data_IF_131777627091
#
_entry.id   IF_131777627091
#
_cell.length_a   1.000
_cell.length_b   1.000
_cell.length_c   1.000
_cell.angle_alpha   90.00
_cell.angle_beta   90.00
_cell.angle_gamma   90.00
#
_symmetry.space_group_name_H-M   'P 1'
#
loop_
_entity.id
_entity.type
_entity.pdbx_description
1 polymer ?
#
# COMPACT_ATOMS: atom_id res chain seq x y z
N UNK A 1 -25.35 13.04 0.69
CA UNK A 1 -24.50 13.45 -0.57
C UNK A 1 -23.30 11.93 -0.57
N UNK A 2 -23.31 11.35 -1.15
CA UNK A 2 -22.34 10.34 -1.41
C UNK A 2 -21.21 10.87 -1.35
N UNK A 3 -20.00 10.92 -0.67
CA UNK A 3 -18.71 11.65 -0.91
C UNK A 3 -18.22 10.12 -1.38
N UNK A 4 -17.47 10.48 -2.37
CA UNK A 4 -16.76 9.32 -3.51
C UNK A 4 -15.27 9.10 -2.75
N UNK A 5 -14.52 7.89 -2.42
CA UNK A 5 -13.70 8.03 -1.97
C UNK A 5 -12.72 7.14 -3.23
N UNK A 6 -11.45 7.86 -3.23
CA UNK A 6 -10.32 8.22 -3.81
C UNK A 6 -8.96 7.39 -3.36
N UNK A 7 -8.70 6.13 -4.49
CA UNK A 7 -7.68 5.61 -3.54
C UNK A 7 -6.27 5.72 -4.66
N UNK A 8 -5.03 5.60 -3.99
CA UNK A 8 -4.16 5.99 -4.77
C UNK A 8 -3.06 4.90 -4.31
N UNK A 9 -2.22 4.42 -4.75
CA UNK A 9 -0.62 3.25 -4.90
C UNK A 9 -0.06 4.01 -4.74
N UNK A 10 0.91 3.67 -3.62
CA UNK A 10 2.47 3.69 -3.81
C UNK A 10 2.98 2.59 -3.53
N UNK A 11 4.22 2.25 -4.03
CA UNK A 11 4.80 0.61 -4.28
C UNK A 11 5.71 0.38 -2.66
N UNK A 12 6.11 1.65 -2.01
CA UNK A 12 6.86 1.71 -0.89
C UNK A 12 8.09 0.85 -0.28
N UNK A 13 8.05 -0.23 0.17
CA UNK A 13 10.03 -0.94 -0.08
C UNK A 13 9.39 -2.15 0.61
N UNK A 14 10.75 -2.69 0.08
CA UNK A 14 11.03 -3.99 0.43
C UNK A 14 11.45 -4.45 2.43
N UNK A 15 11.33 -5.77 3.08
CA UNK A 15 11.59 -6.24 4.21
C UNK A 15 12.13 -7.40 4.02
N UNK A 16 13.66 -7.36 4.59
CA UNK A 16 14.25 -8.63 4.57
C UNK A 16 14.17 -9.68 5.52
N UNK A 17 14.27 -10.44 5.93
CA UNK A 17 14.72 -11.10 6.85
C UNK A 17 16.02 -11.09 7.54
N UNK A 18 17.00 -11.28 8.25
CA UNK A 18 18.42 -11.05 8.81
C UNK A 18 19.17 -12.28 8.29
N UNK A 19 18.47 -13.54 8.90
CA UNK A 19 18.76 -14.92 8.36
C UNK A 19 18.67 -15.85 7.02
N UNK A 20 18.73 -16.18 6.50
CA UNK A 20 18.80 -17.35 5.82
C UNK A 20 16.92 -17.99 5.77
N UNK A 21 16.77 -17.44 4.77
CA UNK A 21 15.05 -18.83 5.01
C UNK A 21 15.68 -20.69 4.67
N UNK A 22 15.11 -21.06 5.43
CA UNK A 22 15.55 -21.98 5.74
C UNK A 22 14.06 -23.31 6.02
N UNK A 23 13.55 -24.34 5.44
CA UNK A 23 12.89 -25.06 6.01
C UNK A 23 13.08 -26.00 7.24
N UNK A 24 14.21 -26.40 7.32
CA UNK A 24 14.72 -27.02 8.59
C UNK A 24 14.62 -26.91 9.66
N UNK A 25 14.18 -25.56 9.78
CA UNK A 25 14.34 -24.61 11.18
C UNK A 25 12.98 -23.49 10.71
N UNK A 26 12.17 -24.52 11.52
CA UNK A 26 10.92 -23.73 11.46
C UNK A 26 10.94 -22.42 12.47
N UNK A 27 11.61 -22.65 13.90
CA UNK A 27 11.58 -21.64 15.22
C UNK A 27 12.48 -20.68 15.00
N UNK A 28 13.61 -20.70 13.95
CA UNK A 28 14.50 -19.11 13.60
C UNK A 28 13.43 -18.09 13.13
N UNK A 29 12.69 -17.58 13.94
CA UNK A 29 11.54 -16.26 13.74
C UNK A 29 12.88 -15.01 13.12
N UNK A 30 13.97 -14.99 12.88
CA UNK A 30 14.67 -14.29 12.10
C UNK A 30 14.99 -14.38 10.44
N UNK A 31 15.20 -16.04 10.35
CA UNK A 31 14.34 -16.13 9.20
C UNK A 31 12.85 -15.97 8.22
N UNK A 32 12.24 -16.62 9.15
CA UNK A 32 10.67 -16.50 8.74
C UNK A 32 10.33 -15.38 9.28
N UNK A 33 10.74 -14.25 9.67
CA UNK A 33 10.09 -12.92 9.84
C UNK A 33 10.49 -11.86 9.97
N UNK A 34 9.99 -11.37 8.29
CA UNK A 34 10.56 -9.94 8.33
C UNK A 34 9.92 -8.62 8.64
N UNK A 35 9.21 -9.10 9.71
CA UNK A 35 8.45 -7.92 10.71
C UNK A 35 9.93 -7.19 11.63
N UNK A 36 9.75 -5.58 11.39
CA UNK A 36 10.81 -5.12 12.21
C UNK A 36 10.89 -4.97 13.69
N UNK A 37 10.19 -5.44 14.49
CA UNK A 37 9.70 -5.42 15.43
C UNK A 37 10.56 -6.84 16.01
N UNK A 38 10.42 -8.33 15.39
CA UNK A 38 11.09 -9.41 15.32
C UNK A 38 12.38 -9.46 15.06
N UNK A 39 12.83 -8.91 14.11
CA UNK A 39 14.40 -7.84 13.34
C UNK A 39 15.09 -7.75 14.45
N UNK A 40 14.48 -6.71 15.14
CA UNK A 40 15.11 -5.47 16.38
C UNK A 40 15.59 -6.45 17.54
N UNK A 41 15.02 -7.79 17.80
CA UNK A 41 15.86 -8.45 18.78
C UNK A 41 16.52 -9.90 18.50
N UNK A 42 17.22 -9.02 17.24
CA UNK A 42 18.49 -9.98 16.42
C UNK A 42 19.78 -9.27 17.20
N UNK A 43 20.55 -10.33 17.51
CA UNK A 43 21.86 -10.14 18.34
C UNK A 43 23.07 -9.15 17.65
N UNK A 44 23.11 -9.27 16.18
CA UNK A 44 23.60 -8.43 15.55
C UNK A 44 22.73 -7.34 14.65
N UNK A 45 21.57 -7.02 15.08
CA UNK A 45 20.94 -6.03 14.12
C UNK A 45 21.69 -4.51 13.84
N UNK A 46 22.17 -4.23 14.87
CA UNK A 46 23.13 -2.80 14.46
C UNK A 46 23.75 -3.20 12.57
N UNK A 47 24.54 -4.07 12.95
CA UNK A 47 25.38 -4.35 11.98
C UNK A 47 24.37 -4.98 10.82
N UNK A 48 23.22 -5.96 11.05
CA UNK A 48 22.57 -6.31 9.58
C UNK A 48 21.83 -5.54 8.91
N UNK A 49 20.95 -4.60 9.92
CA UNK A 49 19.98 -3.72 9.86
C UNK A 49 19.83 -3.14 8.20
N UNK A 50 21.34 -2.47 7.67
CA UNK A 50 21.60 -1.78 6.55
C UNK A 50 20.90 -2.89 5.50
N UNK A 51 20.88 -4.28 5.59
CA UNK A 51 20.69 -4.82 4.74
C UNK A 51 18.85 -5.84 4.83
N UNK A 52 18.41 -5.14 6.09
CA UNK A 52 17.50 -5.48 5.90
C UNK A 52 16.07 -4.84 5.45
N UNK A 53 16.28 -3.90 4.30
CA UNK A 53 15.23 -2.95 3.56
C UNK A 53 16.12 -3.04 2.11
N UNK A 54 15.59 -2.81 1.29
CA UNK A 54 15.21 -2.54 0.03
C UNK A 54 14.21 -1.66 -0.95
N UNK A 55 15.12 -0.73 -1.67
CA UNK A 55 13.98 0.06 -2.46
C UNK A 55 13.21 -1.00 -3.46
N UNK A 56 12.54 -0.70 -4.18
CA UNK A 56 11.71 -1.00 -5.62
C UNK A 56 12.95 -1.25 -6.28
N UNK A 57 13.73 -0.10 -6.78
CA UNK A 57 14.99 -0.34 -7.81
C UNK A 57 15.80 -1.49 -7.13
N UNK A 58 16.27 -1.33 -6.42
CA UNK A 58 17.19 -3.14 -5.62
C UNK A 58 16.52 -4.15 -5.88
N UNK A 59 14.78 -4.04 -5.78
CA UNK A 59 14.33 -5.43 -5.63
C UNK A 59 14.16 -5.72 -7.51
N UNK A 60 13.93 -4.43 -8.28
CA UNK A 60 14.14 -4.71 -9.68
C UNK A 60 15.39 -5.42 -10.32
N UNK A 61 16.31 -4.77 -9.87
CA UNK A 61 18.11 -5.21 -10.18
C UNK A 61 18.00 -6.69 -9.85
N UNK A 62 18.00 -6.82 -9.10
CA UNK A 62 17.83 -8.32 -8.19
C UNK A 62 17.19 -9.47 -8.90
N UNK A 63 15.44 -9.50 -9.56
CA UNK A 63 15.21 -9.43 -10.00
C UNK A 63 15.63 -10.45 -11.68
N UNK A 64 15.67 -8.85 -12.13
CA UNK A 64 16.20 -8.72 -13.75
C UNK A 64 16.98 -9.85 -13.97
N UNK A 65 18.02 -9.73 -12.62
CA UNK A 65 19.48 -11.08 -12.37
C UNK A 65 19.07 -12.23 -12.45
N UNK A 66 17.92 -12.69 -12.01
CA UNK A 66 17.61 -13.79 -11.91
C UNK A 66 16.88 -14.34 -12.99
N UNK A 67 15.70 -13.48 -13.05
CA UNK A 67 14.83 -14.34 -14.30
C UNK A 67 15.40 -13.61 -15.81
N UNK A 68 16.64 -13.03 -15.67
CA UNK A 68 17.76 -12.90 -17.33
C UNK A 68 16.37 -12.27 -18.57
N UNK A 69 15.14 -11.92 -18.31
CA UNK A 69 14.18 -10.74 -18.86
C UNK A 69 14.37 -9.57 -19.16
N UNK A 70 14.44 -8.85 -20.02
CA UNK A 70 15.00 -7.83 -20.84
C UNK A 70 13.51 -6.47 -19.74
N UNK A 71 12.32 -7.07 -19.26
CA UNK A 71 11.72 -6.14 -19.00
C UNK A 71 11.69 -6.24 -17.24
N UNK A 72 11.05 -5.29 -16.79
CA UNK A 72 10.90 -4.98 -15.38
C UNK A 72 9.99 -5.99 -14.75
N UNK A 73 10.25 -6.53 -13.59
CA UNK A 73 9.24 -7.70 -13.31
C UNK A 73 8.87 -7.18 -12.43
N UNK A 74 8.74 -5.97 -11.68
CA UNK A 74 8.03 -5.28 -10.57
C UNK A 74 6.71 -4.81 -11.65
N UNK A 75 6.99 -4.39 -12.16
CA UNK A 75 6.04 -3.13 -13.12
C UNK A 75 5.23 -4.38 -13.99
N UNK A 76 5.83 -5.57 -14.74
CA UNK A 76 4.78 -5.99 -15.16
C UNK A 76 4.02 -7.49 -14.48
N UNK A 77 4.77 -7.90 -13.58
CA UNK A 77 4.29 -8.90 -13.07
C UNK A 77 3.74 -9.02 -11.37
N UNK A 78 4.49 -8.18 -10.33
CA UNK A 78 4.18 -7.41 -8.86
C UNK A 78 3.39 -6.73 -8.85
N UNK A 79 3.33 -5.07 -9.53
CA UNK A 79 2.86 -4.19 -8.99
C UNK A 79 1.35 -4.68 -9.72
N UNK A 80 1.10 -5.00 -10.55
CA UNK A 80 -0.47 -5.35 -11.20
C UNK A 80 -1.38 -6.27 -10.69
N UNK A 81 -0.39 -7.47 -9.73
CA UNK A 81 -1.21 -8.21 -8.80
C UNK A 81 -1.55 -7.23 -7.41
N UNK A 82 -0.70 -6.59 -6.86
CA UNK A 82 -0.80 -5.91 -5.96
C UNK A 82 -1.72 -4.94 -5.67
N UNK A 83 -1.48 -4.19 -7.18
CA UNK A 83 -2.87 -2.92 -6.87
C UNK A 83 -4.42 -3.86 -7.50
N UNK A 84 -4.71 -4.68 -8.37
CA UNK A 84 -5.29 -5.93 -8.40
C UNK A 84 -6.28 -5.89 -7.03
N UNK A 85 -4.74 -6.73 -5.87
CA UNK A 85 -5.68 -7.21 -4.47
C UNK A 85 -6.03 -5.97 -3.33
N UNK A 86 -5.20 -4.99 -3.98
CA UNK A 86 -5.92 -4.15 -2.97
C UNK A 86 -6.86 -3.40 -3.16
N UNK A 87 -7.22 -3.35 -4.53
CA UNK A 87 -8.85 -2.89 -5.10
C UNK A 87 -9.53 -3.57 -4.89
N UNK A 88 -9.37 -4.68 -4.86
CA UNK A 88 -10.52 -6.18 -4.26
C UNK A 88 -10.80 -6.05 -2.40
N UNK A 89 -9.62 -5.89 -2.15
CA UNK A 89 -9.59 -5.46 -0.39
C UNK A 89 -10.72 -3.47 0.20
N UNK A 90 -9.79 -2.75 -0.79
CA UNK A 90 -10.89 -1.83 -0.77
C UNK A 90 -12.60 -1.91 -0.95
N UNK A 91 -12.68 -2.53 -2.00
CA UNK A 91 -13.50 -2.43 -2.49
C UNK A 91 -15.10 -3.32 -1.65
N UNK A 92 -14.39 -4.77 -1.02
CA UNK A 92 -15.25 -5.28 -0.09
C UNK A 92 -15.61 -4.77 1.31
N UNK A 93 -14.29 -3.46 1.29
CA UNK A 93 -14.60 -3.05 3.00
C UNK A 93 -14.83 -1.69 2.87
N UNK A 94 -15.23 -1.50 1.30
CA UNK A 94 -15.89 0.28 1.47
C UNK A 94 -17.40 0.53 1.74
N UNK A 95 -18.35 -0.10 1.83
CA UNK A 95 -19.52 0.56 2.56
C UNK A 95 -19.04 0.34 3.85
N UNK A 96 -18.15 -0.19 4.82
CA UNK A 96 -17.56 0.13 6.43
C UNK A 96 -16.83 1.39 6.63
N UNK A 97 -16.18 2.05 5.63
CA UNK A 97 -15.43 3.55 5.70
C UNK A 97 -16.49 4.37 5.77
N UNK A 98 -16.39 4.91 6.63
CA UNK A 98 -16.80 6.41 7.46
C UNK A 98 -15.97 7.29 6.05
N UNK A 99 -17.14 8.09 5.23
CA UNK A 99 -16.55 9.06 3.89
C UNK A 99 -17.35 10.28 4.49
N UNK A 100 -15.99 11.07 4.99
CA UNK A 100 -16.57 12.57 5.46
C UNK A 100 -15.89 13.71 4.65
N UNK A 101 -15.99 14.72 4.41
CA UNK A 101 -14.94 16.13 4.20
C UNK A 101 -13.91 16.16 4.88
N UNK A 102 -12.84 16.62 4.36
CA UNK A 102 -11.29 16.66 4.70
C UNK A 102 -10.87 15.73 5.56
N UNK A 103 -11.25 14.30 5.67
CA UNK A 103 -10.94 13.18 5.98
C UNK A 103 -10.16 12.45 4.75
N UNK A 104 -8.27 12.14 5.47
CA UNK A 104 -7.64 10.96 4.35
C UNK A 104 -7.13 10.52 5.45
N UNK A 105 -6.56 9.33 4.88
CA UNK A 105 -5.90 8.08 5.83
C UNK A 105 -4.67 7.42 4.78
N UNK A 106 -3.83 7.42 5.57
CA UNK A 106 -2.49 6.40 4.67
C UNK A 106 -2.85 5.00 5.52
N UNK A 107 -2.72 3.96 4.01
CA UNK A 107 -2.97 2.36 4.68
C UNK A 107 -1.71 1.43 4.37
N UNK A 108 -1.29 0.91 5.40
CA UNK A 108 0.02 0.37 5.30
C UNK A 108 -0.62 -1.44 4.78
N UNK A 109 0.01 -1.60 3.57
CA UNK A 109 -0.24 -2.99 3.49
C UNK A 109 0.88 -3.93 3.30
N UNK A 110 1.11 -5.11 4.14
CA UNK A 110 2.21 -6.00 3.92
C UNK A 110 1.28 -6.80 2.89
N UNK A 111 2.48 -7.33 1.80
CA UNK A 111 2.17 -8.27 1.05
C UNK A 111 3.68 -9.32 1.15
N UNK A 112 3.52 -10.33 0.68
CA UNK A 112 4.76 -11.52 0.72
C UNK A 112 4.34 -11.92 -0.79
N UNK A 113 5.81 -12.49 -1.98
CA UNK A 113 5.74 -12.26 -2.82
C UNK A 113 6.47 -14.11 -2.76
N UNK A 114 5.84 -14.89 -3.69
CA UNK A 114 6.31 -16.77 -3.55
C UNK A 114 7.61 -16.63 -5.10
N UNK A 115 8.11 -17.55 -5.07
CA UNK A 115 8.87 -17.99 -6.03
C UNK A 115 8.65 -17.78 -7.15
N UNK A 116 7.09 -17.91 -7.82
CA UNK A 116 6.42 -17.79 -8.89
C UNK A 116 5.93 -16.07 -9.20
N UNK A 117 6.50 -15.46 -8.00
CA UNK A 117 6.10 -14.30 -8.28
C UNK A 117 4.83 -13.94 -8.09
N UNK A 118 3.63 -14.70 -7.47
CA UNK A 118 2.64 -13.88 -7.08
C UNK A 118 2.65 -13.65 -5.89
N UNK A 119 1.86 -12.67 -5.87
CA UNK A 119 1.38 -11.53 -4.69
C UNK A 119 0.50 -11.98 -3.51
N UNK A 120 0.30 -12.15 -2.49
CA UNK A 120 -0.25 -12.26 -1.07
C UNK A 120 -0.01 -11.33 -0.49
N UNK A 121 -1.19 -10.82 -0.09
CA UNK A 121 -1.85 -9.81 0.71
C UNK A 121 -2.01 -10.68 2.10
N UNK A 122 -0.88 -9.93 3.64
CA UNK A 122 -1.08 -10.25 4.40
C UNK A 122 -1.96 -9.84 5.88
N UNK A 123 -1.68 -8.71 5.90
CA UNK A 123 -2.13 -7.77 6.40
C UNK A 123 -2.44 -6.43 5.55
N UNK A 124 -3.43 -5.44 6.37
CA UNK A 124 -3.64 -4.10 5.91
C UNK A 124 -3.56 -3.20 7.36
N UNK A 125 -3.09 -2.28 7.73
CA UNK A 125 -2.65 -1.46 8.23
C UNK A 125 -3.22 0.24 8.73
N UNK A 126 -4.18 0.19 9.76
CA UNK A 126 -4.55 2.46 9.75
C UNK A 126 -3.65 3.35 10.11
N UNK A 127 -2.43 2.57 10.32
CA UNK A 127 -1.17 3.27 11.48
C UNK A 127 0.09 2.67 10.92
N UNK A 128 0.58 3.21 9.72
CA UNK A 128 2.17 1.80 9.00
C UNK A 128 2.84 2.84 9.99
N UNK A 129 3.41 2.31 10.49
CA UNK A 129 5.23 3.10 10.83
C UNK A 129 6.10 3.67 10.50
N UNK A 130 5.78 4.75 10.55
CA UNK A 130 6.55 5.85 10.02
C UNK A 130 8.02 6.42 10.28
N UNK A 131 8.35 5.26 11.83
CA UNK A 131 9.77 5.41 12.33
C UNK A 131 10.54 4.45 11.46
N UNK A 132 11.65 5.16 10.81
CA UNK A 132 12.62 4.80 10.34
C UNK A 132 14.08 5.22 10.80
N UNK A 133 14.71 3.95 10.41
CA UNK A 133 16.54 4.31 10.81
C UNK A 133 17.09 3.94 9.70
N UNK A 134 16.97 4.23 8.54
CA UNK A 134 17.50 4.30 7.23
C UNK A 134 17.53 4.97 6.22
N UNK A 135 18.60 5.79 6.17
CA UNK A 135 18.73 7.09 5.20
C UNK A 135 17.70 7.03 4.04
N UNK A 136 17.67 5.57 3.25
CA UNK A 136 17.05 5.41 1.79
C UNK A 136 15.66 5.64 2.23
N UNK A 137 14.73 4.72 3.19
CA UNK A 137 13.64 4.36 2.94
C UNK A 137 13.47 5.83 3.96
N UNK A 138 13.81 6.71 4.56
CA UNK A 138 13.48 7.83 5.15
C UNK A 138 13.15 8.84 4.11
N UNK A 139 13.89 9.00 2.86
CA UNK A 139 13.51 9.77 1.46
C UNK A 139 12.17 9.23 0.74
N UNK A 140 12.32 8.03 0.66
CA UNK A 140 10.59 7.58 0.01
C UNK A 140 9.11 8.13 1.08
N UNK A 141 9.52 7.43 2.42
CA UNK A 141 8.59 8.07 3.03
C UNK A 141 8.48 9.62 3.01
N UNK A 142 9.42 9.88 3.22
CA UNK A 142 9.02 11.63 3.26
C UNK A 142 8.71 12.11 2.47
N UNK A 143 9.15 12.01 0.85
CA UNK A 143 8.22 12.51 -0.40
C UNK A 143 6.80 11.69 -0.54
N UNK A 144 6.63 10.72 -0.14
CA UNK A 144 5.61 9.89 0.09
C UNK A 144 4.34 10.61 1.14
N UNK A 145 5.24 11.12 2.29
CA UNK A 145 3.87 11.85 3.28
C UNK A 145 3.74 13.30 2.93
N UNK A 146 4.87 13.70 1.88
CA UNK A 146 4.61 15.41 1.79
C UNK A 146 3.41 14.79 0.45
N UNK A 147 3.66 14.41 -0.62
CA UNK A 147 2.82 13.89 -1.64
C UNK A 147 1.13 13.55 -1.08
N UNK A 148 0.92 12.47 -0.36
CA UNK A 148 -0.19 12.17 0.41
C UNK A 148 -0.92 13.49 0.54
N UNK A 149 -0.25 14.49 1.35
CA UNK A 149 -0.89 15.32 2.40
C UNK A 149 -0.83 16.79 0.97
N UNK A 150 -0.24 16.50 0.15
CA UNK A 150 -0.95 17.86 -1.35
C UNK A 150 -2.17 17.00 -1.75
N UNK A 151 -1.72 15.99 -2.02
CA UNK A 151 -2.92 14.89 -2.63
C UNK A 151 -4.52 15.13 -2.20
N UNK A 152 -4.06 14.77 -0.21
CA UNK A 152 -5.24 15.13 0.12
C UNK A 152 -6.02 16.75 0.33
N UNK A 153 -5.07 17.53 0.36
CA UNK A 153 -5.10 18.89 0.27
C UNK A 153 -5.78 19.04 -1.03
N UNK A 154 -5.37 19.16 -2.22
CA UNK A 154 -6.25 19.14 -3.60
C UNK A 154 -7.77 18.53 -3.28
N UNK A 155 -7.42 17.20 -3.55
CA UNK A 155 -8.55 16.56 -3.25
C UNK A 155 -10.03 17.40 -2.50
N UNK A 156 -9.58 18.33 -1.15
CA UNK A 156 -10.45 18.27 -0.24
C UNK A 156 -10.50 19.77 -0.83
N UNK A 157 -10.17 20.70 -1.90
CA UNK A 157 -9.94 21.84 -2.59
C UNK A 157 -10.86 22.36 -3.21
N UNK A 158 -11.99 22.79 -3.46
CA UNK A 158 -12.82 22.98 -4.52
C UNK A 158 -12.68 24.15 -5.16
N UNK A 159 -12.63 23.54 -6.46
CA UNK A 159 -12.72 24.85 -7.36
C UNK A 159 -13.98 25.72 -7.44
N UNK A 160 -14.57 26.90 -8.39
CA UNK A 160 -15.08 27.67 -8.64
C UNK A 160 -16.09 27.24 -9.31
N UNK A 161 -16.84 26.09 -9.06
CA UNK A 161 -18.03 25.43 -9.57
C UNK A 161 -18.40 24.41 -8.97
N UNK A 162 -17.78 23.43 -8.17
CA UNK A 162 -18.10 22.52 -7.09
C UNK A 162 -17.68 20.99 -7.62
N UNK A 163 -17.01 20.93 -8.77
CA UNK A 163 -15.72 19.79 -9.44
C UNK A 163 -14.84 19.59 -8.27
N UNK A 164 -14.73 18.17 -8.27
CA UNK A 164 -13.63 17.95 -7.71
C UNK A 164 -12.34 17.64 -8.83
N UNK A 165 -10.90 18.45 -8.49
CA UNK A 165 -10.11 18.39 -9.33
C UNK A 165 -9.12 17.14 -9.02
N UNK A 166 -8.95 16.45 -10.04
CA UNK A 166 -7.41 15.63 -10.23
C UNK A 166 -6.38 15.87 -9.58
N UNK A 167 -5.88 15.02 -8.26
CA UNK A 167 -4.34 15.99 -7.75
C UNK A 167 -3.72 15.97 -9.27
N UNK A 168 -3.08 17.31 -8.78
CA UNK A 168 -1.52 17.37 -10.28
C UNK A 168 0.00 16.66 -9.95
N UNK A 169 -0.19 16.37 -8.48
CA UNK A 169 0.86 16.08 -7.65
C UNK A 169 0.83 15.00 -7.49
N UNK A 170 1.51 13.79 -9.15
CA UNK A 170 1.35 11.79 -8.94
C UNK A 170 2.80 11.70 -9.61
N UNK A 171 3.43 11.82 -8.72
CA UNK A 171 4.77 11.61 -8.94
C UNK A 171 5.14 10.08 -7.92
N UNK A 172 4.81 9.59 -7.24
CA UNK A 172 5.07 8.73 -6.44
C UNK A 172 4.02 7.79 -6.22
N UNK A 173 2.78 8.21 -6.40
CA UNK A 173 1.14 7.98 -6.30
C UNK A 173 0.55 7.49 -7.99
N UNK A 174 0.12 6.51 -7.70
CA UNK A 174 -0.39 5.97 -8.97
C UNK A 174 -1.79 6.12 -8.46
N UNK A 175 -2.72 5.97 -9.92
CA UNK A 175 -4.26 5.63 -9.25
C UNK A 175 -4.62 4.45 -8.95
N UNK A 176 -5.60 3.86 -8.09
CA UNK A 176 -5.89 2.88 -7.50
C UNK A 176 -7.54 3.07 -7.61
N UNK A 177 -8.76 3.75 -7.32
CA UNK A 177 -9.54 3.95 -7.47
C UNK A 177 -10.47 5.12 -7.47
N UNK A 178 -11.20 4.93 -8.63
CA UNK A 178 -12.33 6.29 -8.43
C UNK A 178 -13.32 6.08 -8.07
N UNK A 179 -14.04 6.84 -7.35
CA UNK A 179 -15.89 6.32 -7.35
C UNK A 179 -16.65 7.75 -7.26
N UNK A 180 -15.78 8.68 -7.96
CA UNK A 180 -16.65 10.12 -8.37
C UNK A 180 -16.74 10.10 -9.72
N UNK A 181 -16.66 8.69 -10.65
CA UNK A 181 -16.68 8.50 -12.35
C UNK A 181 -18.48 7.08 -12.31
N UNK A 182 -18.29 6.93 -11.02
CA UNK A 182 -19.77 6.35 -11.49
C UNK A 182 -20.99 7.51 -10.75
N UNK A 183 -21.07 7.89 -12.07
CA UNK A 183 -22.58 8.63 -12.25
C UNK A 183 -23.75 7.33 -12.26
N UNK A 184 -24.24 6.86 -11.53
CA UNK A 184 -25.50 5.94 -11.84
C UNK A 184 -26.69 6.67 -12.59
N UNK A 185 -26.67 6.89 -13.62
CA UNK A 185 -28.19 6.90 -14.25
C UNK A 185 -28.84 5.78 -13.96
N UNK A 186 -29.49 5.35 -12.54
CA UNK A 186 -30.51 4.46 -12.44
C UNK A 186 -31.16 5.02 -11.27
N UNK A 187 -32.53 5.08 -11.82
CA UNK A 187 -33.67 5.53 -11.06
C UNK A 187 -33.86 4.26 -9.58
N UNK A 188 -34.14 4.74 -8.18
CA UNK A 188 -34.86 4.25 -7.04
C UNK A 188 -35.38 2.75 -7.36
N UNK A 189 -35.35 1.84 -6.09
CA UNK A 189 -36.76 1.88 -5.60
C UNK A 189 -36.66 2.30 -4.35
N UNK A 190 -37.64 2.49 -4.07
CA UNK A 190 -38.38 2.15 -2.26
C UNK A 190 -38.11 1.07 -1.81
N UNK A 191 -37.96 1.32 -0.44
CA UNK A 191 -38.88 0.76 0.37
C UNK A 191 -37.91 0.86 1.83
N UNK A 192 -38.13 1.62 2.90
CA UNK A 192 -37.54 1.84 4.05
C UNK A 192 -38.24 1.02 5.26
N UNK A 193 -37.58 0.64 6.36
CA UNK A 193 -38.24 -0.02 7.39
C UNK A 193 -37.67 -1.67 7.42
N UNK A 194 -36.30 -1.77 8.20
CA UNK A 194 -36.38 -2.92 9.33
C UNK A 194 -35.58 -2.17 10.35
N UNK A 195 -36.41 -2.13 11.07
CA UNK A 195 -35.84 -1.85 12.92
C UNK A 195 -35.51 -2.61 12.86
N UNK A 196 -34.03 -2.63 14.09
CA UNK A 196 -33.89 -3.76 15.13
C UNK A 196 -33.60 -3.24 16.40
N UNK A 197 -34.84 -3.19 17.05
CA UNK A 197 -34.09 -2.95 18.73
C UNK A 197 -33.60 -3.69 19.38
N UNK A 198 -32.97 -3.68 20.46
CA UNK A 198 -32.12 -4.43 21.12
C UNK A 198 -32.73 -6.10 21.64
#
# INVERSE_FOLDING_TARGET
RAHPMLAFFHEGYIRLAMEPYSEENTEDRFAHLASSRVQREHADYTRKVKRALMTIDELVAELSRVVGEPTDPVEEWIKPQLKAAMRHVLKSGQMRLVKANGQFCILGVNAVIDDDLNVYITRLSRNPSLHMHQQNVDQIMSAMICEATEIALQANTRESGGRFCAPSCLEHFEFLLDESTHDDGSAAPAMGVVSCSS
#
